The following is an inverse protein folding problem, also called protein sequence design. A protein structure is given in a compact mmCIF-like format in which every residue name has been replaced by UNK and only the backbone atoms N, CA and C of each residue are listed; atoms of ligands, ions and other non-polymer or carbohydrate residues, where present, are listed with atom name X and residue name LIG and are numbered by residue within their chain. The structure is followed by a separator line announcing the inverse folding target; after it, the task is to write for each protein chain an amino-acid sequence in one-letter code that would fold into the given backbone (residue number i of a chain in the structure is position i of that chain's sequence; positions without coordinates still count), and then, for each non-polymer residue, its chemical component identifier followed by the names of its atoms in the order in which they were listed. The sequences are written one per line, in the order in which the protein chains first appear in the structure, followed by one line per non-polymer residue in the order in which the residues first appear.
data_IF_526946030718
#
_entry.id   IF_526946030718
#
_cell.length_a   1.000
_cell.length_b   1.000
_cell.length_c   1.000
_cell.angle_alpha   90.00
_cell.angle_beta   90.00
_cell.angle_gamma   90.00
#
_symmetry.space_group_name_H-M   'P 1'
#
loop_
_entity.id
_entity.type
_entity.pdbx_description
1 polymer ?
#
# COMPACT_ATOMS: atom_id res chain seq x y z
N UNK A 1 24.19 -40.21 7.20
CA UNK A 1 23.68 -39.43 6.13
C UNK A 1 22.27 -39.02 6.81
N UNK A 2 22.26 -37.40 7.12
CA UNK A 2 20.90 -36.71 7.23
C UNK A 2 21.85 -35.67 8.06
N UNK A 3 22.14 -34.43 7.07
CA UNK A 3 22.32 -33.23 7.87
C UNK A 3 22.72 -32.00 7.17
N UNK A 4 22.51 -30.92 7.67
CA UNK A 4 22.09 -29.21 6.64
C UNK A 4 21.65 -29.31 5.52
N UNK A 5 20.23 -28.26 6.23
CA UNK A 5 20.10 -27.32 4.90
C UNK A 5 19.41 -26.30 6.07
N UNK A 6 19.62 -25.62 6.96
CA UNK A 6 19.74 -24.88 7.75
C UNK A 6 19.38 -23.12 6.77
N UNK A 7 18.53 -22.41 7.74
CA UNK A 7 18.29 -21.10 7.83
C UNK A 7 18.08 -20.24 6.58
N UNK A 8 16.41 -19.95 6.28
CA UNK A 8 16.70 -18.27 5.87
C UNK A 8 15.46 -18.36 5.27
N UNK A 9 13.63 -18.08 6.04
CA UNK A 9 12.77 -17.34 5.48
C UNK A 9 11.79 -16.24 6.72
N UNK A 10 12.57 -15.42 7.49
CA UNK A 10 12.43 -14.89 8.51
C UNK A 10 11.31 -13.85 8.07
N UNK A 11 9.76 -14.82 8.55
CA UNK A 11 8.63 -14.42 8.83
C UNK A 11 7.73 -15.33 9.01
N UNK A 12 7.90 -16.83 8.20
CA UNK A 12 6.93 -17.39 8.07
C UNK A 12 7.42 -18.60 8.70
N UNK A 13 8.96 -18.33 9.25
CA UNK A 13 9.76 -19.73 9.66
C UNK A 13 9.64 -20.11 11.71
N UNK A 14 8.26 -20.02 12.04
CA UNK A 14 8.25 -20.67 13.30
C UNK A 14 7.19 -21.70 13.64
N UNK A 15 7.15 -22.59 12.94
CA UNK A 15 7.14 -24.10 12.51
C UNK A 15 6.98 -25.30 13.22
N UNK A 16 8.44 -25.42 13.65
CA UNK A 16 9.25 -26.69 13.03
C UNK A 16 10.39 -26.94 14.80
N UNK A 17 10.54 -26.05 15.53
CA UNK A 17 11.26 -26.39 16.92
C UNK A 17 10.28 -26.07 18.33
N UNK A 18 9.82 -26.43 19.08
CA UNK A 18 9.11 -26.09 20.22
C UNK A 18 10.03 -25.94 21.54
N UNK A 19 10.31 -24.32 21.52
CA UNK A 19 10.44 -23.51 22.37
C UNK A 19 9.56 -22.29 21.80
N UNK A 20 8.21 -22.26 22.32
CA UNK A 20 7.46 -21.13 22.48
C UNK A 20 7.53 -20.07 22.99
N UNK A 21 7.83 -19.19 22.06
CA UNK A 21 7.79 -17.90 22.40
C UNK A 21 6.17 -17.72 21.48
N UNK A 22 5.42 -16.76 22.10
CA UNK A 22 3.92 -17.11 21.19
C UNK A 22 3.78 -15.53 20.59
N UNK A 23 3.93 -16.17 19.42
CA UNK A 23 3.44 -15.75 17.84
C UNK A 23 2.81 -15.74 17.03
N UNK A 24 1.64 -14.68 16.65
CA UNK A 24 0.67 -15.53 15.69
C UNK A 24 1.52 -16.07 14.06
N UNK A 25 0.99 -17.33 13.73
CA UNK A 25 1.58 -17.46 12.01
C UNK A 25 0.28 -17.73 10.89
N UNK A 26 0.73 -17.40 9.83
CA UNK A 26 -0.47 -17.84 9.13
C UNK A 26 0.02 -19.22 8.43
N UNK A 27 -1.34 -20.24 8.29
CA UNK A 27 -1.30 -21.30 8.15
C UNK A 27 -1.73 -21.39 7.05
N UNK A 28 -1.10 -22.42 6.09
CA UNK A 28 -1.12 -22.50 4.98
C UNK A 28 -2.34 -23.53 5.03
N UNK A 29 -3.69 -23.22 4.15
CA UNK A 29 -4.63 -24.14 4.12
C UNK A 29 -4.80 -25.31 3.40
N UNK A 30 -5.94 -26.17 3.27
CA UNK A 30 -6.08 -27.07 2.28
C UNK A 30 -5.90 -26.94 0.80
N UNK A 31 -4.46 -27.18 0.22
CA UNK A 31 -3.98 -26.92 -0.98
C UNK A 31 -4.34 -28.00 -1.98
N UNK A 32 -5.84 -27.81 -3.03
CA UNK A 32 -5.83 -28.74 -4.40
C UNK A 32 -4.80 -28.88 -4.99
N UNK A 33 -3.71 -29.63 -5.58
CA UNK A 33 -2.65 -29.53 -6.42
C UNK A 33 -3.01 -29.21 -7.68
N UNK A 34 -4.41 -29.38 -8.05
CA UNK A 34 -5.02 -28.87 -9.08
C UNK A 34 -5.81 -27.22 -9.58
N UNK A 35 -5.69 -26.63 -8.12
CA UNK A 35 -6.71 -25.27 -8.24
C UNK A 35 -4.84 -24.60 -8.03
N UNK A 36 -5.03 -23.17 -9.48
CA UNK A 36 -3.94 -22.75 -9.27
C UNK A 36 -4.32 -21.19 -8.22
N UNK A 37 -5.74 -21.35 -7.28
CA UNK A 37 -5.80 -20.62 -6.21
C UNK A 37 -5.13 -20.54 -4.44
N UNK A 38 -4.37 -19.93 -4.30
CA UNK A 38 -3.60 -19.61 -3.26
C UNK A 38 -4.92 -19.57 -1.83
N UNK A 39 -4.93 -20.62 -1.01
CA UNK A 39 -5.93 -20.16 0.10
C UNK A 39 -4.27 -20.06 1.49
N UNK A 40 -5.01 -19.27 1.82
CA UNK A 40 -3.92 -18.68 3.30
C UNK A 40 -5.16 -18.46 4.87
N UNK A 41 -4.65 -19.34 5.41
CA UNK A 41 -5.66 -19.09 6.91
C UNK A 41 -5.55 -18.48 7.85
N UNK A 42 -5.54 -17.35 8.61
CA UNK A 42 -4.73 -16.87 9.74
C UNK A 42 -5.46 -17.60 10.85
N UNK A 43 -5.40 -19.00 11.45
CA UNK A 43 -6.05 -19.78 12.63
C UNK A 43 -5.89 -18.86 13.85
N UNK A 44 -6.53 -19.30 14.76
CA UNK A 44 -6.11 -18.69 16.21
C UNK A 44 -5.78 -20.09 16.86
N UNK A 45 -4.47 -19.99 17.18
CA UNK A 45 -3.64 -20.98 17.98
C UNK A 45 -2.90 -20.32 19.15
N UNK A 46 -3.50 -20.04 20.12
CA UNK A 46 -3.47 -19.15 21.41
C UNK A 46 -3.02 -17.61 20.84
N UNK A 47 -3.97 -16.63 22.31
CA UNK A 47 -4.49 -15.82 22.70
C UNK A 47 -2.31 -15.09 23.10
N UNK A 48 -2.30 -13.61 22.09
CA UNK A 48 -1.26 -12.93 22.71
C UNK A 48 -2.03 -11.77 23.26
N UNK A 49 -1.20 -11.25 24.30
CA UNK A 49 -1.14 -10.15 25.18
C UNK A 49 -1.27 -8.76 24.39
N UNK A 50 -1.04 -8.78 23.16
CA UNK A 50 -0.85 -7.37 22.25
C UNK A 50 -2.07 -7.97 21.64
N UNK A 51 -3.19 -7.16 21.51
CA UNK A 51 -3.96 -6.72 20.71
C UNK A 51 -3.61 -5.37 20.61
N UNK A 52 -3.49 -5.19 19.53
CA UNK A 52 -3.62 -3.48 19.18
C UNK A 52 -5.17 -3.06 19.58
N UNK A 53 -5.27 -2.19 19.98
CA UNK A 53 -6.50 -1.60 21.42
C UNK A 53 -7.38 -1.34 20.19
N UNK A 54 -7.34 -1.28 18.71
CA UNK A 54 -7.85 -0.89 17.86
C UNK A 54 -7.94 -1.54 16.68
N UNK A 55 -9.11 -2.53 15.92
CA UNK A 55 -8.65 -3.09 14.69
C UNK A 55 -8.19 -2.39 13.53
N UNK A 56 -7.63 -1.23 13.36
CA UNK A 56 -7.37 -0.69 12.37
C UNK A 56 -5.77 -0.82 11.77
N UNK A 57 -4.88 -0.59 13.04
CA UNK A 57 -3.57 -0.40 13.00
C UNK A 57 -3.52 -2.11 12.05
N UNK A 58 -4.15 -2.88 12.29
CA UNK A 58 -4.24 -4.48 11.63
C UNK A 58 -4.34 -4.06 9.91
N UNK A 59 -4.55 -3.20 9.36
CA UNK A 59 -4.54 -2.63 7.80
C UNK A 59 -3.15 -2.80 7.40
N UNK A 60 -2.13 -2.18 7.93
CA UNK A 60 -1.00 -1.88 7.70
C UNK A 60 -0.22 -3.21 7.86
N UNK A 61 -0.60 -4.33 8.54
CA UNK A 61 -0.21 -5.85 8.80
C UNK A 61 -0.85 -6.31 7.35
N UNK A 62 -2.42 -5.89 7.15
CA UNK A 62 -2.65 -6.82 5.99
C UNK A 62 -2.30 -6.50 5.12
N UNK A 63 -1.66 -5.16 4.52
CA UNK A 63 -0.90 -4.54 3.34
C UNK A 63 0.68 -5.45 2.97
N UNK A 64 1.32 -5.52 4.72
CA UNK A 64 2.45 -6.52 4.67
C UNK A 64 2.47 -7.93 4.06
N UNK A 65 1.08 -8.61 4.70
CA UNK A 65 0.49 -9.95 4.79
C UNK A 65 -0.09 -9.94 2.60
N UNK A 66 -0.15 -9.27 2.50
CA UNK A 66 -0.75 -9.44 0.71
C UNK A 66 0.32 -9.06 -0.12
N UNK A 67 1.49 -8.46 0.37
CA UNK A 67 2.76 -8.41 -0.40
C UNK A 67 3.39 -9.82 -0.24
N UNK A 68 3.46 -9.91 0.82
CA UNK A 68 3.86 -11.33 0.85
C UNK A 68 3.59 -12.70 0.56
N UNK A 69 2.28 -12.60 0.19
CA UNK A 69 1.40 -13.73 -0.60
C UNK A 69 1.81 -13.44 -1.89
N UNK A 70 1.47 -12.23 -2.64
CA UNK A 70 2.17 -11.92 -4.09
C UNK A 70 3.10 -12.49 -4.26
N UNK A 71 3.82 -12.31 -3.72
CA UNK A 71 5.42 -12.68 -3.63
C UNK A 71 5.65 -14.19 -3.86
N UNK A 72 5.02 -14.94 -2.55
CA UNK A 72 4.76 -16.72 -2.79
C UNK A 72 3.88 -17.06 -4.23
N UNK A 73 3.08 -16.71 -4.61
CA UNK A 73 2.33 -16.50 -5.50
C UNK A 73 3.34 -16.56 -6.87
N UNK A 74 4.20 -15.37 -6.69
CA UNK A 74 5.14 -15.39 -8.01
C UNK A 74 6.17 -16.73 -7.96
N UNK A 75 7.06 -16.60 -6.93
CA UNK A 75 7.94 -18.09 -6.45
C UNK A 75 7.08 -19.67 -7.21
N UNK A 76 6.05 -19.40 -6.58
CA UNK A 76 5.28 -20.64 -7.10
C UNK A 76 5.14 -20.68 -8.73
N UNK A 77 4.68 -19.59 -9.36
CA UNK A 77 4.39 -19.85 -10.83
C UNK A 77 5.73 -19.87 -11.55
N UNK A 78 7.28 -19.20 -10.77
CA UNK A 78 8.41 -19.43 -11.42
C UNK A 78 9.20 -20.33 -10.87
N UNK A 79 8.31 -21.24 -9.93
CA UNK A 79 9.38 -22.77 -9.60
C UNK A 79 9.95 -23.73 -10.42
N UNK A 80 11.04 -24.00 -10.34
CA UNK A 80 11.83 -24.85 -10.57
C UNK A 80 12.12 -25.86 -10.12
N UNK A 81 11.90 -27.00 -10.37
CA UNK A 81 11.95 -28.19 -9.71
C UNK A 81 13.56 -28.97 -9.22
N UNK A 82 14.41 -28.86 -10.60
CA UNK A 82 15.44 -29.23 -9.95
C UNK A 82 16.68 -27.85 -9.36
N UNK A 83 16.16 -26.82 -9.18
CA UNK A 83 17.05 -25.92 -8.33
C UNK A 83 16.20 -25.71 -6.43
N UNK A 84 17.04 -25.88 -5.60
CA UNK A 84 17.27 -25.25 -4.42
C UNK A 84 16.56 -23.97 -3.75
N UNK A 85 17.10 -23.01 -4.98
CA UNK A 85 16.43 -21.53 -4.20
C UNK A 85 16.08 -21.40 -5.91
N UNK A 86 15.39 -20.16 -6.07
CA UNK A 86 15.19 -19.71 -7.03
C UNK A 86 16.09 -18.53 -7.34
N UNK A 87 16.39 -18.34 -9.19
CA UNK A 87 17.35 -17.57 -9.61
C UNK A 87 17.16 -15.94 -9.79
N UNK A 88 15.63 -15.93 -9.62
CA UNK A 88 14.64 -15.06 -9.75
C UNK A 88 14.34 -14.23 -8.14
N UNK A 89 14.98 -12.51 -8.23
CA UNK A 89 14.01 -12.13 -7.02
C UNK A 89 13.39 -11.14 -7.57
N UNK A 90 11.85 -11.69 -6.98
CA UNK A 90 10.36 -10.80 -6.98
C UNK A 90 10.83 -9.83 -6.41
N UNK A 91 10.18 -8.68 -6.94
CA UNK A 91 10.16 -7.27 -5.71
C UNK A 91 8.88 -7.03 -6.40
N UNK A 92 8.19 -6.06 -5.46
CA UNK A 92 6.87 -5.15 -5.73
C UNK A 92 7.20 -4.27 -6.54
N UNK A 93 6.73 -4.03 -7.99
CA UNK A 93 6.72 -2.90 -8.71
C UNK A 93 5.83 -2.10 -8.99
N UNK A 94 4.61 -2.60 -8.67
CA UNK A 94 2.97 -1.56 -8.26
C UNK A 94 1.97 -1.83 -7.40
N UNK A 95 1.29 -1.29 -7.01
CA UNK A 95 0.16 -1.99 -6.20
C UNK A 95 -1.18 -0.91 -6.82
N UNK A 96 -1.99 -1.45 -7.85
CA UNK A 96 -3.29 -0.91 -7.78
C UNK A 96 -3.70 -0.42 -6.42
N UNK A 97 -4.83 0.77 -7.08
CA UNK A 97 -5.84 1.01 -6.13
C UNK A 97 -6.23 0.17 -5.56
N UNK A 98 -6.20 -0.06 -4.11
CA UNK A 98 -7.53 -0.96 -3.22
C UNK A 98 -8.58 -0.12 -2.61
N UNK A 99 -9.72 -0.09 -2.61
CA UNK A 99 -11.18 0.11 -2.08
C UNK A 99 -11.62 -0.92 -1.30
N UNK A 100 -11.68 -0.64 0.02
CA UNK A 100 -12.90 -1.01 0.58
C UNK A 100 -14.16 -1.35 0.76
N UNK A 101 -14.71 -2.55 1.13
CA UNK A 101 -15.52 -2.80 0.70
C UNK A 101 -16.61 -2.83 2.29
N UNK A 102 -15.79 -2.99 3.22
CA UNK A 102 -16.33 -3.00 4.40
C UNK A 102 -15.80 -2.01 5.47
N UNK A 103 -16.73 -1.04 5.99
CA UNK A 103 -16.38 0.12 6.66
C UNK A 103 -15.38 -0.53 7.93
N UNK A 104 -15.62 -1.73 8.18
CA UNK A 104 -15.14 -2.38 9.37
C UNK A 104 -14.75 -3.46 9.55
N UNK A 105 -12.84 -3.69 9.81
CA UNK A 105 -12.69 -5.23 9.82
C UNK A 105 -13.27 -5.29 11.13
N UNK A 106 -13.84 -6.79 11.71
CA UNK A 106 -13.58 -7.28 13.02
C UNK A 106 -12.27 -7.58 13.89
N UNK A 107 -11.35 -7.60 14.78
CA UNK A 107 -10.23 -7.71 14.85
C UNK A 107 -10.41 -9.23 15.49
N UNK A 108 -11.64 -9.52 15.71
CA UNK A 108 -11.79 -11.47 16.26
C UNK A 108 -12.07 -12.06 15.67
N UNK A 109 -12.38 -12.03 14.13
CA UNK A 109 -12.63 -12.94 13.44
C UNK A 109 -11.85 -13.01 12.41
N UNK A 110 -11.35 -14.67 12.12
CA UNK A 110 -10.43 -15.16 11.24
C UNK A 110 -10.78 -14.25 9.96
N UNK A 111 -9.68 -14.31 9.47
CA UNK A 111 -9.26 -13.94 7.67
C UNK A 111 -8.98 -14.67 6.93
N UNK A 112 -9.15 -14.78 5.45
CA UNK A 112 -8.79 -16.17 4.64
C UNK A 112 -8.14 -14.69 3.50
N UNK A 113 -7.05 -15.18 2.98
CA UNK A 113 -6.30 -14.73 1.76
C UNK A 113 -6.44 -15.66 0.68
N UNK A 114 -6.59 -15.65 -0.73
CA UNK A 114 -7.33 -16.37 -1.75
C UNK A 114 -6.20 -14.93 -2.98
N UNK A 115 -5.05 -15.89 -3.96
CA UNK A 115 -5.09 -14.91 -4.98
C UNK A 115 -4.17 -16.30 -5.79
N UNK A 116 -4.27 -15.32 -7.37
CA UNK A 116 -3.55 -15.96 -8.40
C UNK A 116 -3.03 -15.09 -9.66
N UNK A 117 -2.12 -15.65 -10.33
CA UNK A 117 -1.47 -14.69 -11.64
C UNK A 117 -2.64 -14.58 -12.64
N UNK A 118 -2.89 -13.35 -12.62
CA UNK A 118 -4.11 -12.90 -13.50
C UNK A 118 -3.41 -12.72 -14.55
N UNK A 119 -2.00 -12.17 -14.61
CA UNK A 119 -1.46 -11.73 -16.24
C UNK A 119 -0.05 -11.75 -15.96
N UNK A 120 0.88 -12.46 -17.42
CA UNK A 120 2.22 -12.79 -17.17
C UNK A 120 2.79 -11.87 -18.47
N UNK A 121 3.62 -10.33 -18.29
CA UNK A 121 4.53 -10.30 -19.33
C UNK A 121 5.48 -10.83 -19.81
N UNK A 122 6.80 -10.01 -20.12
CA UNK A 122 8.12 -10.66 -20.45
C UNK A 122 8.75 -10.87 -19.15
N UNK A 123 8.99 -9.37 -18.13
CA UNK A 123 9.41 -9.89 -17.36
C UNK A 123 9.09 -9.32 -15.95
N UNK A 124 7.74 -9.52 -15.95
CA UNK A 124 6.81 -9.25 -14.85
C UNK A 124 5.13 -10.03 -14.82
N UNK A 125 4.82 -9.73 -13.89
CA UNK A 125 3.58 -10.71 -14.02
C UNK A 125 2.66 -9.99 -12.45
N UNK A 126 1.23 -9.64 -12.93
CA UNK A 126 0.25 -9.13 -12.57
C UNK A 126 -0.53 -10.34 -11.56
N UNK A 127 -0.74 -10.43 -10.07
CA UNK A 127 -0.89 -11.02 -9.14
C UNK A 127 -2.01 -10.14 -8.33
N UNK A 128 -3.57 -10.85 -8.68
CA UNK A 128 -5.01 -10.65 -8.24
C UNK A 128 -5.22 -11.32 -7.24
N UNK A 129 -5.38 -10.68 -5.76
CA UNK A 129 -5.44 -11.45 -4.55
C UNK A 129 -7.04 -10.64 -4.09
N UNK A 130 -7.48 -11.51 -3.46
CA UNK A 130 -9.00 -10.80 -2.42
C UNK A 130 -8.76 -11.16 -1.13
N UNK A 131 -8.98 -10.43 -0.33
CA UNK A 131 -9.09 -10.83 1.59
C UNK A 131 -10.80 -11.25 1.63
N UNK A 132 -10.72 -12.16 2.30
CA UNK A 132 -12.33 -12.84 3.15
C UNK A 132 -12.09 -12.59 4.51
N UNK A 133 -13.51 -12.42 4.98
CA UNK A 133 -13.22 -12.32 6.69
C UNK A 133 -14.30 -13.24 7.10
N UNK A 134 -14.30 -13.94 8.18
CA UNK A 134 -15.55 -15.05 8.67
C UNK A 134 -16.19 -14.01 9.20
N UNK A 135 -17.76 -14.57 8.84
CA UNK A 135 -18.66 -13.68 9.99
C UNK A 135 -20.27 -14.67 9.60
N UNK A 136 -20.42 -15.33 10.59
CA UNK A 136 -21.77 -16.50 10.59
C UNK A 136 -21.66 -17.60 10.37
N UNK A 137 -20.36 -17.79 10.49
CA UNK A 137 -19.93 -19.44 9.57
C UNK A 137 -19.58 -18.82 8.12
N UNK A 138 -19.71 -17.88 7.22
CA UNK A 138 -19.27 -17.66 5.63
C UNK A 138 -18.11 -16.48 5.59
N UNK A 139 -17.68 -16.79 4.77
CA UNK A 139 -16.32 -15.66 4.18
C UNK A 139 -17.07 -14.58 3.14
N UNK A 140 -16.66 -13.63 4.01
CA UNK A 140 -17.31 -12.76 3.35
C UNK A 140 -16.37 -11.45 2.64
N UNK A 141 -16.28 -11.07 1.20
CA UNK A 141 -15.03 -10.26 1.08
C UNK A 141 -15.00 -9.02 1.03
N UNK A 142 -13.70 -9.09 1.79
CA UNK A 142 -13.36 -7.13 2.25
C UNK A 142 -12.69 -6.40 1.27
N UNK A 143 -11.63 -7.13 0.75
CA UNK A 143 -10.32 -6.11 -0.32
C UNK A 143 -10.59 -7.05 -1.35
N UNK A 144 -10.02 -6.20 -2.39
CA UNK A 144 -9.26 -6.93 -3.69
C UNK A 144 -8.37 -6.37 -3.80
N UNK A 145 -7.33 -6.64 -4.16
CA UNK A 145 -5.73 -5.95 -4.50
C UNK A 145 -5.15 -6.56 -5.29
N UNK A 146 -4.69 -5.80 -6.32
CA UNK A 146 -4.03 -6.11 -7.61
C UNK A 146 -2.71 -5.87 -7.39
N UNK A 147 -1.68 -6.70 -7.51
CA UNK A 147 -0.15 -6.25 -7.63
C UNK A 147 0.51 -6.22 -8.74
N UNK A 148 1.42 -5.68 -8.98
CA UNK A 148 2.25 -6.43 -10.18
C UNK A 148 3.55 -6.31 -9.65
N UNK A 149 4.24 -7.51 -10.02
CA UNK A 149 5.44 -7.82 -9.07
C UNK A 149 6.35 -7.69 -10.84
N UNK A 150 7.82 -7.17 -10.25
CA UNK A 150 8.61 -8.14 -11.39
C UNK A 150 10.03 -8.81 -10.50
N UNK A 151 10.56 -9.54 -12.09
CA UNK A 151 11.68 -10.35 -11.66
C UNK A 151 12.67 -9.97 -12.07
N UNK A 152 13.46 -10.04 -11.07
CA UNK A 152 14.85 -10.03 -11.51
C UNK A 152 15.91 -10.92 -11.46
N UNK A 153 16.95 -11.16 -12.03
CA UNK A 153 18.70 -11.87 -11.81
C UNK A 153 19.37 -11.44 -10.30
N UNK A 154 18.93 -12.63 -9.91
CA UNK A 154 20.01 -12.56 -8.39
C UNK A 154 21.52 -12.18 -8.20
N UNK A 155 21.33 -12.72 -9.31
CA UNK A 155 23.39 -12.59 -9.69
C UNK A 155 23.27 -10.67 -9.95
N UNK A 156 23.05 -10.54 -11.32
CA UNK A 156 23.32 -9.35 -12.45
C UNK A 156 22.26 -8.36 -11.96
N UNK A 157 21.26 -8.16 -11.07
CA UNK A 157 20.08 -7.51 -10.92
C UNK A 157 19.06 -6.74 -11.93
N UNK A 158 19.54 -7.27 -12.92
CA UNK A 158 18.50 -7.56 -14.68
C UNK A 158 17.28 -7.78 -14.64
N UNK A 159 16.29 -7.29 -15.26
CA UNK A 159 14.72 -7.85 -15.48
C UNK A 159 15.31 -9.26 -16.57
N UNK A 160 14.64 -10.29 -15.72
CA UNK A 160 14.69 -11.69 -15.59
C UNK A 160 13.59 -12.07 -16.29
N UNK A 161 13.48 -12.76 -17.26
CA UNK A 161 11.94 -13.52 -18.40
C UNK A 161 11.41 -14.53 -17.49
N UNK A 162 10.07 -14.53 -17.06
CA UNK A 162 8.84 -15.36 -16.53
C UNK A 162 8.00 -16.05 -17.25
N UNK A 163 7.92 -17.11 -16.97
CA UNK A 163 7.48 -18.17 -17.64
C UNK A 163 6.13 -17.84 -18.19
N UNK A 164 5.38 -17.74 -19.40
CA UNK A 164 3.99 -17.63 -19.69
C UNK A 164 3.41 -18.04 -19.05
N UNK A 165 1.69 -17.67 -19.02
CA UNK A 165 0.81 -18.03 -18.68
C UNK A 165 0.06 -19.06 -19.70
N UNK A 166 -0.45 -20.34 -19.21
CA UNK A 166 -1.22 -21.32 -19.94
C UNK A 166 -2.31 -21.11 -19.59
N UNK A 167 -3.16 -19.87 -20.89
CA UNK A 167 -4.82 -20.26 -20.46
C UNK A 167 -5.32 -21.31 -20.88
N UNK A 168 -6.48 -22.21 -19.92
CA UNK A 168 -7.22 -23.05 -19.91
C UNK A 168 -8.75 -22.90 -20.41
N UNK A 169 -9.38 -21.89 -19.60
CA UNK A 169 -10.63 -21.27 -19.26
C UNK A 169 -11.67 -20.41 -19.80
N UNK A 170 -11.95 -20.18 -20.43
CA UNK A 170 -13.05 -18.26 -20.97
C UNK A 170 -12.77 -17.40 -19.93
N UNK A 171 -12.72 -17.70 -18.66
CA UNK A 171 -12.72 -16.82 -17.14
C UNK A 171 -10.90 -16.96 -17.20
N UNK A 172 -9.86 -17.17 -17.47
CA UNK A 172 -8.55 -17.13 -17.27
C UNK A 172 -8.27 -16.22 -18.76
N UNK A 173 -9.07 -16.43 -20.18
CA UNK A 173 -8.91 -14.98 -21.29
C UNK A 173 -9.43 -14.51 -20.99
N UNK A 174 -10.08 -13.97 -19.99
CA UNK A 174 -10.96 -12.71 -19.85
C UNK A 174 -10.00 -12.26 -18.68
N UNK A 175 -9.86 -12.19 -18.21
CA UNK A 175 -8.70 -11.90 -16.80
C UNK A 175 -7.30 -11.67 -17.52
N UNK A 176 -6.78 -12.45 -18.25
CA UNK A 176 -5.59 -11.96 -18.85
C UNK A 176 -5.89 -10.92 -19.91
N UNK A 177 -6.88 -11.17 -20.43
CA UNK A 177 -7.55 -9.96 -21.42
C UNK A 177 -7.21 -8.34 -20.51
N UNK A 178 -8.18 -8.35 -19.03
CA UNK A 178 -8.09 -7.86 -18.51
C UNK A 178 -6.90 -6.40 -17.77
N UNK A 179 -5.78 -7.85 -17.60
CA UNK A 179 -4.58 -7.33 -17.27
C UNK A 179 -3.72 -6.97 -18.47
N UNK A 180 -3.83 -7.07 -19.90
CA UNK A 180 -3.75 -5.99 -21.15
C UNK A 180 -4.05 -4.51 -20.87
N UNK A 181 -5.57 -4.61 -20.26
CA UNK A 181 -5.71 -3.09 -20.23
C UNK A 181 -5.25 -2.86 -18.90
N UNK A 182 -5.22 -3.14 -18.27
CA UNK A 182 -5.31 -2.90 -17.16
C UNK A 182 -3.21 -1.84 -16.96
N UNK A 183 -2.77 -2.99 -17.54
CA UNK A 183 -0.98 -2.58 -18.12
C UNK A 183 -1.19 -1.37 -18.84
N UNK A 184 -2.19 -0.69 -20.21
CA UNK A 184 -2.67 0.25 -20.87
C UNK A 184 -2.96 1.75 -19.89
N UNK A 185 -3.84 0.79 -19.25
CA UNK A 185 -3.79 2.11 -18.05
C UNK A 185 -2.90 2.85 -17.30
N UNK A 186 -2.26 1.85 -16.23
CA UNK A 186 -0.85 2.39 -15.88
C UNK A 186 0.06 2.91 -16.61
N UNK A 187 0.26 2.72 -17.83
CA UNK A 187 1.24 3.45 -18.44
C UNK A 187 0.78 5.53 -19.11
N UNK A 188 -0.94 5.32 -18.89
CA UNK A 188 -1.35 6.66 -19.41
C UNK A 188 -1.03 7.08 -17.90
N UNK A 189 -1.45 6.64 -16.92
CA UNK A 189 -1.42 7.24 -15.79
C UNK A 189 -0.20 7.71 -15.11
N UNK A 190 1.33 7.06 -15.28
CA UNK A 190 2.33 7.41 -15.51
C UNK A 190 2.44 8.62 -16.15
N UNK A 191 2.26 8.97 -17.53
CA UNK A 191 2.31 9.92 -18.18
C UNK A 191 1.45 11.04 -17.52
N UNK A 192 0.24 10.92 -16.68
CA UNK A 192 -0.65 12.38 -16.40
C UNK A 192 0.17 13.28 -15.06
N UNK A 193 0.86 12.33 -14.67
CA UNK A 193 1.62 13.18 -13.22
C UNK A 193 1.28 14.69 -13.04
N UNK A 194 0.85 15.44 -12.26
CA UNK A 194 1.07 17.05 -11.99
C UNK A 194 2.07 17.67 -12.21
N UNK A 195 3.23 16.77 -11.91
CA UNK A 195 4.77 16.91 -11.80
C UNK A 195 5.34 17.70 -13.54
N UNK A 196 4.18 16.99 -14.18
CA UNK A 196 4.46 17.10 -15.52
C UNK A 196 3.56 17.93 -16.28
N UNK A 197 2.36 18.38 -15.94
CA UNK A 197 1.06 19.41 -16.01
C UNK A 197 0.78 20.26 -15.51
N UNK A 198 0.37 21.26 -16.06
CA UNK A 198 0.06 22.03 -15.42
C UNK A 198 -1.16 22.37 -14.74
N UNK A 199 -1.73 23.03 -13.95
CA UNK A 199 -3.12 22.45 -13.11
C UNK A 199 -4.25 23.30 -14.00
N UNK A 200 -5.50 22.69 -14.33
CA UNK A 200 -6.49 23.46 -15.36
C UNK A 200 -7.41 24.42 -14.94
N UNK A 201 -7.92 24.89 -15.78
CA UNK A 201 -8.58 26.37 -15.43
C UNK A 201 -9.43 26.67 -14.07
N UNK A 202 -10.19 25.26 -14.11
CA UNK A 202 -10.82 25.34 -13.01
C UNK A 202 -9.88 25.09 -11.40
N UNK A 203 -9.36 23.80 -11.34
CA UNK A 203 -8.50 23.93 -10.19
C UNK A 203 -7.71 25.48 -9.93
N UNK A 204 -6.91 26.14 -11.18
CA UNK A 204 -6.41 27.26 -10.79
C UNK A 204 -7.54 28.61 -10.09
N UNK A 205 -8.56 28.56 -10.69
CA UNK A 205 -9.69 29.55 -9.65
C UNK A 205 -10.50 28.73 -8.29
N UNK A 206 -10.27 27.59 -7.99
CA UNK A 206 -10.40 27.00 -6.61
C UNK A 206 -9.20 27.07 -5.84
N UNK A 207 -7.98 27.57 -6.40
CA UNK A 207 -6.74 27.75 -5.75
C UNK A 207 -6.66 29.39 -5.19
N UNK A 208 -7.61 29.88 -6.04
CA UNK A 208 -7.61 31.29 -6.27
C UNK A 208 -8.76 31.67 -5.51
N UNK A 209 -9.64 31.07 -5.24
CA UNK A 209 -10.86 31.27 -4.05
C UNK A 209 -10.51 31.46 -2.89
N UNK A 210 -9.73 29.89 -2.45
CA UNK A 210 -9.54 29.31 -1.38
C UNK A 210 -8.33 30.60 -1.10
N UNK A 211 -7.38 30.85 -2.01
CA UNK A 211 -6.42 32.22 -1.09
C UNK A 211 -7.21 33.59 -0.40
N UNK A 212 -8.31 33.62 -1.49
CA UNK A 212 -9.02 35.27 -1.58
C UNK A 212 -10.16 34.82 0.03
N UNK A 213 -10.50 33.49 0.00
CA UNK A 213 -11.40 33.31 1.08
C UNK A 213 -10.29 33.68 2.52
N UNK A 214 -8.78 33.22 2.44
CA UNK A 214 -7.99 33.44 3.68
C UNK A 214 -7.28 34.68 3.89
N UNK A 215 -7.89 35.67 2.93
CA UNK A 215 -7.32 37.42 3.59
C UNK A 215 -8.08 37.89 4.27
N UNK A 216 -6.77 38.79 5.28
CA UNK A 216 -7.46 39.07 6.36
C UNK A 216 -8.54 40.53 6.04
N UNK A 217 -9.20 40.95 6.01
CA UNK A 217 -10.66 41.79 5.48
C UNK A 217 -9.90 43.36 6.30
N UNK A 218 -9.28 43.25 7.21
CA UNK A 218 -8.80 44.16 7.89
C UNK A 218 -7.96 45.17 7.73
N UNK A 219 -6.35 43.75 6.92
CA UNK A 219 -5.20 44.33 6.65
C UNK A 219 -4.99 44.19 5.09
N UNK A 220 -5.14 45.72 3.93
CA UNK A 220 -4.95 45.36 2.77
C UNK A 220 -3.58 44.65 2.02
N UNK A 221 -3.33 43.74 2.70
CA UNK A 221 -2.02 42.75 2.74
C UNK A 221 -2.31 41.33 2.46
N UNK A 222 -1.24 41.40 1.05
CA UNK A 222 -1.53 39.60 0.91
C UNK A 222 -0.82 38.47 1.67
N UNK A 223 0.06 38.82 2.98
CA UNK A 223 0.97 38.24 3.75
C UNK A 223 -0.21 38.50 4.40
N UNK A 224 -1.15 38.97 4.88
CA UNK A 224 -1.99 39.04 6.31
C UNK A 224 -3.24 37.78 5.88
N UNK A 225 -2.94 36.51 6.56
CA UNK A 225 -3.97 35.65 6.23
C UNK A 225 -4.34 34.95 7.68
N UNK A 226 -5.62 34.52 7.34
CA UNK A 226 -6.59 34.15 8.49
C UNK A 226 -7.44 33.43 8.10
N UNK A 227 -7.52 32.26 8.69
CA UNK A 227 -8.22 31.09 8.37
C UNK A 227 -9.73 31.30 8.68
N UNK A 228 -10.53 30.82 7.61
CA UNK A 228 -11.83 30.65 7.65
C UNK A 228 -12.78 30.06 9.02
N UNK A 229 -13.96 30.06 9.67
CA UNK A 229 -14.24 29.16 10.87
C UNK A 229 -14.14 27.42 10.34
N UNK A 230 -13.68 26.95 11.51
CA UNK A 230 -13.36 25.62 11.38
C UNK A 230 -12.25 24.98 10.61
N UNK A 231 -11.17 26.31 9.76
CA UNK A 231 -10.10 25.84 8.57
C UNK A 231 -9.00 25.25 9.63
N UNK A 232 -8.22 24.42 9.28
CA UNK A 232 -6.68 24.21 9.47
C UNK A 232 -5.47 24.41 8.53
N UNK A 233 -4.66 24.93 8.70
CA UNK A 233 -3.60 25.28 8.01
C UNK A 233 -2.92 23.98 7.63
N UNK A 234 -2.76 23.50 6.40
CA UNK A 234 -2.31 22.17 5.99
C UNK A 234 -0.72 22.19 6.90
N UNK A 235 0.12 22.99 6.95
CA UNK A 235 1.09 22.88 7.31
C UNK A 235 1.40 22.34 8.65
N UNK A 236 0.14 22.60 9.53
CA UNK A 236 0.01 21.86 11.13
C UNK A 236 -0.06 20.38 11.03
N UNK A 237 -0.87 19.81 10.12
CA UNK A 237 -1.15 18.56 9.92
C UNK A 237 0.23 17.42 9.80
N UNK A 238 1.24 17.90 9.61
CA UNK A 238 2.88 17.36 9.46
C UNK A 238 3.13 16.50 10.29
N UNK A 239 3.65 15.14 9.87
CA UNK A 239 3.83 14.20 10.99
C UNK A 239 5.30 13.61 10.23
N UNK A 240 5.86 13.03 11.25
CA UNK A 240 7.49 12.66 10.50
C UNK A 240 8.02 11.33 11.46
N UNK A 241 8.16 10.33 10.78
CA UNK A 241 9.09 9.34 11.27
C UNK A 241 10.17 9.05 10.82
N UNK A 242 10.53 8.43 11.80
CA UNK A 242 12.14 7.45 11.13
C UNK A 242 12.62 6.74 11.42
N UNK A 243 12.66 5.40 10.39
CA UNK A 243 12.77 3.86 10.38
C UNK A 243 13.72 3.83 10.21
N UNK A 244 14.80 2.49 10.91
CA UNK A 244 16.04 1.72 10.43
C UNK A 244 15.86 0.64 10.03
N UNK A 245 16.38 0.25 8.48
CA UNK A 245 15.84 -0.97 7.80
C UNK A 245 16.64 -2.49 8.25
N UNK A 246 16.23 -2.25 9.08
CA UNK A 246 16.93 -3.94 10.09
C UNK A 246 16.38 -4.97 9.11
N UNK A 247 17.76 -6.32 9.26
CA UNK A 247 18.30 -7.33 8.22
C UNK A 247 16.51 -8.61 8.36
N UNK A 248 15.51 -7.68 9.50
CA UNK A 248 14.38 -8.93 9.95
C UNK A 248 13.01 -8.77 8.77
N UNK A 249 13.57 -7.42 8.27
CA UNK A 249 12.40 -6.94 7.27
C UNK A 249 12.78 -6.69 5.86
N UNK A 250 13.68 -7.83 5.71
CA UNK A 250 14.42 -8.15 3.97
C UNK A 250 13.87 -9.41 3.68
N UNK A 251 13.76 -9.20 2.57
CA UNK A 251 13.84 -10.50 1.13
C UNK A 251 14.94 -11.22 1.26
N UNK A 252 14.60 -12.12 0.85
CA UNK A 252 15.83 -13.47 0.60
C UNK A 252 16.96 -12.77 -0.17
N UNK A 253 16.77 -11.66 -1.50
CA UNK A 253 17.59 -10.87 -1.62
C UNK A 253 18.61 -9.97 -0.85
N UNK A 254 17.89 -9.62 -0.06
CA UNK A 254 18.67 -8.61 1.03
C UNK A 254 18.16 -7.05 0.61
N UNK A 255 16.92 -7.24 0.25
CA UNK A 255 16.24 -5.94 0.15
C UNK A 255 15.32 -5.64 0.88
N UNK A 256 14.66 -4.47 1.54
CA UNK A 256 13.29 -4.54 2.29
C UNK A 256 12.11 -4.56 1.54
N UNK A 257 11.12 -5.63 2.03
CA UNK A 257 10.30 -5.62 1.88
C UNK A 257 9.18 -4.58 1.05
N UNK A 258 8.48 -4.47 0.15
CA UNK A 258 7.50 -3.78 -0.34
C UNK A 258 6.55 -3.34 0.78
N UNK A 259 6.06 -4.38 1.45
CA UNK A 259 5.02 -4.76 2.34
C UNK A 259 5.29 -4.13 3.78
N UNK A 260 6.60 -3.71 3.99
CA UNK A 260 7.32 -3.06 5.14
C UNK A 260 7.14 -1.66 4.81
N UNK A 261 7.03 -1.12 3.80
CA UNK A 261 6.98 0.40 3.51
C UNK A 261 5.58 0.38 3.94
N UNK A 262 4.80 -0.24 2.97
CA UNK A 262 3.02 0.21 2.75
C UNK A 262 2.71 0.24 4.31
N UNK A 263 3.21 -0.78 5.14
CA UNK A 263 3.11 -0.70 6.38
C UNK A 263 2.94 0.51 7.40
N UNK A 264 4.10 0.67 7.20
CA UNK A 264 5.35 1.88 8.07
C UNK A 264 4.46 3.16 7.52
N UNK A 265 4.06 3.31 6.03
CA UNK A 265 3.77 4.75 5.12
C UNK A 265 1.71 5.02 5.99
N UNK A 266 1.04 3.46 6.18
CA UNK A 266 -0.04 3.34 6.39
C UNK A 266 0.11 3.86 7.90
N UNK A 267 0.66 3.07 8.89
CA UNK A 267 0.77 3.49 10.35
C UNK A 267 1.19 5.03 10.20
N UNK A 268 1.83 5.65 10.05
CA UNK A 268 2.06 7.29 9.70
C UNK A 268 0.91 7.85 9.71
N UNK A 269 0.78 7.18 8.27
CA UNK A 269 -0.71 8.18 7.68
C UNK A 269 -1.81 7.96 8.20
N UNK A 270 -2.16 7.05 9.21
CA UNK A 270 -3.23 6.96 9.86
C UNK A 270 -3.17 7.61 11.33
N UNK A 271 -2.10 7.62 11.51
CA UNK A 271 -1.43 8.46 12.81
C UNK A 271 -2.06 9.85 12.51
N UNK A 272 -1.84 10.34 11.51
CA UNK A 272 -1.99 11.94 10.52
C UNK A 272 -3.70 12.32 10.90
N UNK A 273 -4.65 11.55 9.97
CA UNK A 273 -5.30 11.42 10.18
C UNK A 273 -6.29 11.12 11.28
N UNK A 274 -5.66 10.20 12.07
CA UNK A 274 -6.32 10.60 13.67
C UNK A 274 -6.09 12.07 14.32
N UNK A 275 -4.62 12.24 14.58
CA UNK A 275 -4.29 13.20 14.92
C UNK A 275 -5.78 15.15 14.40
N UNK A 276 -5.26 14.85 13.05
CA UNK A 276 -6.49 15.91 12.30
C UNK A 276 -7.82 15.77 12.47
N UNK A 277 -8.63 14.50 12.60
CA UNK A 277 -9.66 14.95 12.42
C UNK A 277 -10.18 14.56 13.93
N UNK A 278 -9.09 14.44 15.38
CA UNK A 278 -9.47 14.33 16.57
C UNK A 278 -10.63 13.16 16.94
N UNK A 279 -10.63 11.89 15.82
CA UNK A 279 -11.57 11.21 16.18
C UNK A 279 -10.68 9.86 15.20
N UNK A 280 -10.84 8.37 15.31
CA UNK A 280 -10.57 7.50 15.14
C UNK A 280 -11.16 7.53 13.52
N UNK A 281 -9.87 7.99 12.07
CA UNK A 281 -10.28 7.58 11.30
C UNK A 281 -10.56 6.02 10.88
N UNK A 282 -11.41 5.28 9.89
CA UNK A 282 -11.70 4.28 8.80
C UNK A 282 -10.42 4.53 7.84
N UNK A 283 -9.78 3.58 7.21
CA UNK A 283 -9.55 3.27 5.60
C UNK A 283 -10.47 2.89 4.74
N UNK A 284 -10.42 4.27 3.74
CA UNK A 284 -11.78 4.17 2.50
C UNK A 284 -10.91 3.53 1.36
N UNK A 285 -9.91 3.56 0.85
CA UNK A 285 -9.01 3.60 -0.12
C UNK A 285 -7.33 3.70 -0.47
N UNK A 286 -6.61 2.48 -0.84
CA UNK A 286 -5.40 3.24 -0.65
C UNK A 286 -5.12 3.43 -2.77
N UNK A 287 -4.43 4.37 -2.72
CA UNK A 287 -4.43 4.45 -4.36
C UNK A 287 -3.45 3.85 -4.93
N UNK A 288 -2.87 3.94 -6.28
CA UNK A 288 -1.77 3.30 -7.15
C UNK A 288 -0.33 3.44 -6.45
N UNK A 289 0.45 2.41 -6.00
CA UNK A 289 1.23 2.88 -5.43
C UNK A 289 2.21 2.32 -6.57
N UNK A 290 3.56 3.04 -6.54
CA UNK A 290 4.61 2.83 -7.71
C UNK A 290 5.73 2.90 -6.83
N UNK A 291 6.58 1.75 -6.54
CA UNK A 291 7.77 1.49 -6.05
C UNK A 291 8.89 1.59 -7.43
N UNK A 292 9.40 2.97 -7.21
CA UNK A 292 10.64 3.50 -7.90
C UNK A 292 12.06 3.29 -7.59
N UNK A 293 12.21 2.81 -6.35
CA UNK A 293 13.73 2.29 -5.96
C UNK A 293 13.71 0.78 -4.89
N UNK A 294 14.65 0.21 -5.24
CA UNK A 294 14.59 -0.80 -4.30
C UNK A 294 15.41 0.19 -2.84
N UNK A 295 15.19 -0.68 -1.73
CA UNK A 295 15.77 -0.08 -0.28
C UNK A 295 16.51 -1.21 0.07
N UNK A 296 17.50 -0.40 0.78
CA UNK A 296 18.92 -1.37 1.02
C UNK A 296 18.59 -2.09 2.92
N UNK A 297 19.27 -2.92 3.16
CA UNK A 297 18.91 -3.01 4.80
C UNK A 297 20.29 -2.53 5.23
N UNK A 298 20.25 -1.44 6.47
CA UNK A 298 20.93 -0.63 6.97
C UNK A 298 20.00 1.12 6.35
N UNK A 299 19.95 0.97 5.33
CA UNK A 299 19.41 2.25 5.08
C UNK A 299 18.73 2.73 5.92
N UNK A 300 18.00 4.67 6.20
CA UNK A 300 17.53 5.37 6.95
C UNK A 300 16.51 5.64 6.40
N UNK A 301 15.04 4.93 6.78
CA UNK A 301 13.91 5.65 6.15
C UNK A 301 12.96 6.30 6.46
N UNK A 302 12.91 7.60 6.19
CA UNK A 302 12.33 8.84 6.60
C UNK A 302 10.60 8.66 5.87
N UNK A 303 10.02 9.23 6.48
CA UNK A 303 8.58 9.28 6.21
C UNK A 303 7.74 10.37 6.89
N UNK A 304 7.54 11.51 5.99
CA UNK A 304 6.53 13.04 5.76
C UNK A 304 5.08 12.62 5.67
N UNK A 305 4.22 12.22 6.40
CA UNK A 305 3.03 12.83 6.08
C UNK A 305 2.16 14.36 6.07
N UNK A 306 0.92 14.43 5.85
CA UNK A 306 0.61 15.53 5.71
C UNK A 306 -1.29 15.05 5.20
N UNK A 307 -1.82 16.19 5.80
CA UNK A 307 -3.30 15.88 5.15
C UNK A 307 -3.45 16.64 3.86
N UNK A 308 -3.47 16.46 2.93
CA UNK A 308 -3.59 16.81 1.38
C UNK A 308 -5.25 17.73 1.05
N UNK A 309 -5.87 16.72 1.55
CA UNK A 309 -7.35 17.28 0.63
C UNK A 309 -8.42 17.04 2.15
N UNK A 310 -9.27 17.92 2.02
CA UNK A 310 -10.62 17.21 3.44
C UNK A 310 -11.66 17.86 2.36
N UNK A 311 -12.84 16.64 2.83
CA UNK A 311 -14.10 17.38 2.14
C UNK A 311 -15.20 16.05 3.50
N UNK A 312 -16.47 17.20 3.69
CA UNK A 312 -17.23 16.20 4.38
C UNK A 312 -16.47 15.41 5.91
N UNK A 313 -16.84 14.34 6.30
CA UNK A 313 -15.70 13.56 7.04
C UNK A 313 -14.62 12.72 6.50
N UNK A 314 -14.27 13.05 5.01
CA UNK A 314 -13.17 12.37 4.52
C UNK A 314 -11.96 13.23 4.72
N UNK A 315 -10.76 12.51 4.98
CA UNK A 315 -9.35 12.98 5.26
C UNK A 315 -8.30 12.52 3.62
N UNK A 316 -8.09 13.05 2.85
CA UNK A 316 -6.95 12.79 2.21
C UNK A 316 -5.60 13.13 2.78
N UNK A 317 -4.68 11.94 2.88
CA UNK A 317 -3.18 12.04 3.68
C UNK A 317 -2.47 11.60 2.51
N UNK A 318 -0.88 12.35 2.18
CA UNK A 318 -0.22 11.75 1.17
C UNK A 318 0.95 11.49 2.57
N UNK A 319 1.81 10.47 2.25
CA UNK A 319 2.59 10.11 3.14
C UNK A 319 3.87 9.98 2.02
N UNK A 320 5.27 10.73 2.01
CA UNK A 320 6.20 10.64 1.36
C UNK A 320 7.37 9.92 2.03
N UNK A 321 8.27 8.99 1.14
CA UNK A 321 8.75 8.36 1.73
C UNK A 321 10.45 8.36 1.12
N UNK A 322 11.47 8.57 1.70
CA UNK A 322 12.79 8.76 1.11
C UNK A 322 13.62 8.05 2.20
N UNK A 323 14.66 8.01 1.24
CA UNK A 323 15.66 6.78 1.89
C UNK A 323 17.10 7.56 1.46
N UNK A 324 18.11 7.54 2.98
CA UNK A 324 19.21 7.77 3.29
C UNK A 324 20.25 6.41 2.64
N UNK A 325 21.43 6.20 2.31
CA UNK A 325 22.13 5.49 3.10
C UNK A 325 23.18 6.19 3.73
N UNK A 326 23.65 5.14 4.57
CA UNK A 326 25.17 5.36 5.95
C UNK A 326 26.14 6.15 4.91
N UNK A 327 26.21 5.96 3.83
CA UNK A 327 27.76 6.55 3.02
C UNK A 327 27.37 7.84 2.01
N UNK A 328 25.92 7.61 2.09
CA UNK A 328 25.82 8.78 1.25
C UNK A 328 24.59 9.68 1.76
N UNK A 329 24.87 11.07 2.03
CA UNK A 329 24.22 11.70 2.65
C UNK A 329 22.87 12.50 1.95
N UNK A 330 22.82 11.80 0.43
CA UNK A 330 21.47 12.25 -0.54
C UNK A 330 20.01 11.49 0.29
N UNK A 331 19.29 11.97 0.18
CA UNK A 331 17.64 12.05 0.08
C UNK A 331 16.98 11.26 -1.02
N UNK A 332 16.57 9.87 -1.38
CA UNK A 332 16.48 9.98 -2.50
C UNK A 332 14.68 9.31 -2.04
N UNK A 333 13.74 9.65 -2.80
CA UNK A 333 12.30 9.22 -3.28
C UNK A 333 12.48 8.18 -3.53
N UNK A 334 11.51 7.11 -2.53
CA UNK A 334 11.18 5.88 -3.12
C UNK A 334 9.87 5.99 -3.35
N UNK A 335 8.84 6.12 -2.84
CA UNK A 335 7.37 5.80 -2.98
C UNK A 335 6.46 6.97 -2.49
N UNK A 336 5.88 7.35 -2.84
CA UNK A 336 4.60 8.78 -2.28
C UNK A 336 3.10 8.07 -2.48
N UNK A 337 2.54 7.72 -0.93
CA UNK A 337 1.16 6.84 -0.81
C UNK A 337 0.26 8.04 -0.62
N UNK A 338 -1.03 7.63 -1.24
CA UNK A 338 -2.05 8.73 -0.86
C UNK A 338 -3.44 7.55 -0.45
N UNK A 339 -3.62 8.16 1.08
CA UNK A 339 -4.50 7.34 1.76
C UNK A 339 -5.84 8.27 2.03
N UNK A 340 -6.95 7.61 1.85
CA UNK A 340 -8.21 8.19 1.72
C UNK A 340 -8.87 7.81 3.11
N UNK A 341 -9.23 8.64 4.33
CA UNK A 341 -9.60 8.36 5.54
C UNK A 341 -11.14 8.36 5.47
N UNK A 342 -11.78 8.27 6.39
CA UNK A 342 -13.33 8.69 6.66
C UNK A 342 -13.41 8.84 7.99
N UNK A 343 -13.63 9.75 8.92
CA UNK A 343 -14.00 10.20 10.22
C UNK A 343 -15.29 9.84 10.67
N UNK A 344 -15.58 9.21 11.56
CA UNK A 344 -16.46 9.69 12.69
C UNK A 344 -17.64 10.70 12.61
N UNK A 345 -16.39 11.44 12.36
CA UNK A 345 -17.21 13.40 12.50
C UNK A 345 -16.79 13.64 11.77
N UNK A 346 -17.80 15.47 11.20
CA UNK A 346 -16.62 15.95 10.22
C UNK A 346 -15.57 17.06 10.87
N UNK A 347 -14.79 16.84 9.51
CA UNK A 347 -13.60 17.07 10.02
C UNK A 347 -13.41 18.87 9.56
N UNK A 348 -11.96 19.23 9.60
CA UNK A 348 -11.94 20.66 9.65
C UNK A 348 -11.32 20.91 8.20
N UNK A 349 -11.58 21.57 7.63
CA UNK A 349 -11.32 21.97 5.86
C UNK A 349 -9.40 22.49 6.41
N UNK A 350 -9.22 21.79 5.33
CA UNK A 350 -7.43 21.96 5.03
C UNK A 350 -7.21 23.10 4.45
N UNK A 351 -6.67 24.29 4.97
CA UNK A 351 -5.84 24.93 3.74
C UNK A 351 -4.53 25.55 3.80
N UNK A 352 -4.34 25.28 2.28
CA UNK A 352 -2.42 25.54 1.64
C UNK A 352 -2.71 26.91 1.69
N UNK A 353 -1.03 27.10 2.71
CA UNK A 353 -0.13 28.28 2.94
C UNK A 353 0.74 28.63 1.40
N UNK A 354 1.17 27.23 1.40
CA UNK A 354 1.92 27.67 0.04
C UNK A 354 1.79 27.34 -1.56
N UNK A 355 2.13 28.01 -2.27
CA UNK A 355 1.89 27.30 -4.02
C UNK A 355 2.33 25.77 -3.76
N UNK A 356 3.45 25.50 -3.61
CA UNK A 356 3.29 23.70 -3.17
C UNK A 356 2.46 23.54 -2.59
N UNK A 357 2.31 23.32 -1.40
CA UNK A 357 0.79 23.16 -0.19
C UNK A 357 -0.60 23.48 -1.86
N UNK A 358 -0.85 24.50 -1.95
CA UNK A 358 -1.72 24.44 -3.24
C UNK A 358 -1.86 23.58 -4.06
N UNK A 359 -0.88 22.96 -4.61
CA UNK A 359 -0.43 21.96 -5.86
C UNK A 359 -0.69 20.31 -5.14
N UNK A 360 -0.07 20.30 -3.73
CA UNK A 360 -0.21 19.39 -2.82
C UNK A 360 -2.03 19.11 -2.73
N UNK A 361 -2.47 20.02 -2.71
CA UNK A 361 -4.28 20.24 -2.46
C UNK A 361 -5.05 19.65 -3.56
N UNK A 362 -4.75 19.83 -4.55
CA UNK A 362 -5.09 19.85 -5.79
C UNK A 362 -4.73 18.23 -6.40
N UNK A 363 -3.68 17.89 -5.92
CA UNK A 363 -3.24 16.41 -6.12
C UNK A 363 -4.27 15.36 -5.26
N UNK A 364 -4.18 16.16 -4.14
CA UNK A 364 -5.37 15.76 -2.94
C UNK A 364 -6.33 15.00 -3.35
N UNK A 365 -7.06 16.69 -4.48
CA UNK A 365 -8.22 16.40 -4.68
C UNK A 365 -8.66 15.45 -6.32
N UNK A 366 -7.97 15.38 -7.25
CA UNK A 366 -7.92 14.60 -7.94
C UNK A 366 -7.72 12.73 -7.72
N UNK A 367 -7.06 12.79 -6.41
CA UNK A 367 -6.74 11.23 -5.97
C UNK A 367 -7.92 11.16 -5.21
N UNK A 368 -9.24 11.67 -4.36
CA UNK A 368 -10.36 12.13 -3.85
C UNK A 368 -11.48 12.19 -4.93
N UNK A 369 -11.39 12.82 -5.89
CA UNK A 369 -12.48 12.43 -6.76
C UNK A 369 -12.14 11.03 -7.98
N UNK A 370 -11.00 10.65 -7.78
CA UNK A 370 -11.02 9.42 -8.62
C UNK A 370 -11.40 7.90 -7.95
N UNK A 371 -12.25 8.33 -6.83
CA UNK A 371 -12.82 7.60 -5.82
C UNK A 371 -14.27 7.06 -6.42
N UNK A 372 -14.59 8.94 -6.12
CA UNK A 372 -15.80 8.86 -6.39
C UNK A 372 -16.56 8.55 -7.84
N UNK A 373 -15.79 8.38 -8.73
CA UNK A 373 -16.28 8.75 -10.16
C UNK A 373 -16.46 6.95 -10.64
N UNK A 374 -16.00 5.77 -9.24
CA UNK A 374 -16.16 4.60 -9.35
C UNK A 374 -17.00 4.13 -8.95
N UNK A 375 -18.25 4.84 -7.91
CA UNK A 375 -19.34 4.92 -7.24
C UNK A 375 -20.52 4.79 -8.01
N UNK A 376 -20.29 6.03 -8.41
CA UNK A 376 -21.73 6.88 -9.41
C UNK A 376 -21.90 5.65 -10.82
N UNK A 377 -20.85 4.49 -10.94
CA UNK A 377 -21.08 3.65 -11.61
C UNK A 377 -21.33 2.20 -11.41
N UNK A 378 -21.93 1.99 -10.25
CA UNK A 378 -22.41 0.57 -10.05
C UNK A 378 -23.84 0.92 -9.48
#
# INVERSE_FOLDING_TARGET
ASGACFFLFCRLCTLSKGLLAPSRGLTQGSQNPEERIFHINEGKHGCLPFQPMWGQTLFGRILEDLDSLGVLICYKHTKIHSAKMSPLSIVTALVDKIDMCKKSLSPEQDIKFSGHVSWVGKTSMEVKMQMFQLHDNEFFPVLSATFVMVARDSENKRPAFVNPLILESPEEEELFRQGELNKGRRVAFSSASLLKMAPTAEERTTIHDMFLSTLDPKTISFRSRVLPPNGVWMESSKLKSLDICHPQERNIFNRIFGGFLMRRAYELGWATACNFGGSRPFIVAVDDIMFQKPVEVGSLLFLSSQVCFTQENYIQVRVHSEVASLQDKEHMTTNVFHFTFMSEKEVPLVFPRTYGESMLYLDGQRHFSSMHSLETLK
#
